data_IF_570345974468
#
_entry.id   IF_570345974468
#
_cell.length_a   1.000
_cell.length_b   1.000
_cell.length_c   1.000
_cell.angle_alpha   90.00
_cell.angle_beta   90.00
_cell.angle_gamma   90.00
#
_symmetry.space_group_name_H-M   'P 1'
#
loop_
_entity.id
_entity.type
_entity.pdbx_description
1 polymer ?
#
# COMPACT_ATOMS: atom_id res chain seq x y z
N UNK A 1 -19.79 1.84 16.11
CA UNK A 1 -19.01 0.67 15.97
C UNK A 1 -17.51 1.47 15.39
N UNK A 2 -16.37 1.79 15.72
CA UNK A 2 -15.33 1.87 15.22
C UNK A 2 -14.65 0.71 13.99
N UNK A 3 -15.22 1.18 12.78
CA UNK A 3 -15.02 -0.57 11.87
C UNK A 3 -13.39 0.00 11.39
N UNK A 4 -12.81 -0.78 12.51
CA UNK A 4 -10.86 -1.08 12.57
C UNK A 4 -10.94 -2.65 11.46
N UNK A 5 -10.32 -1.85 10.40
CA UNK A 5 -10.38 -2.99 9.43
C UNK A 5 -9.60 -3.68 10.17
N UNK A 6 -9.05 -5.04 9.87
CA UNK A 6 -7.80 -5.89 10.12
C UNK A 6 -6.78 -5.25 9.31
N UNK A 7 -5.68 -5.58 9.63
CA UNK A 7 -4.35 -5.34 9.30
C UNK A 7 -4.15 -6.53 7.56
N UNK A 8 -5.23 -7.64 7.76
CA UNK A 8 -5.02 -8.34 6.64
C UNK A 8 -5.88 -8.08 5.60
N UNK A 9 -7.10 -7.14 5.90
CA UNK A 9 -7.98 -6.52 4.98
C UNK A 9 -7.15 -5.45 4.30
N UNK A 10 -5.92 -4.85 4.83
CA UNK A 10 -5.63 -3.71 4.92
C UNK A 10 -4.68 -4.07 3.70
N UNK A 11 -3.77 -5.01 3.53
CA UNK A 11 -3.04 -5.73 2.58
C UNK A 11 -3.97 -6.16 1.84
N UNK A 12 -5.04 -6.96 1.71
CA UNK A 12 -5.88 -6.83 0.51
C UNK A 12 -6.20 -5.89 -0.60
N UNK A 13 -6.70 -5.18 0.25
CA UNK A 13 -7.16 -3.79 -0.66
C UNK A 13 -6.28 -3.26 -1.24
N UNK A 14 -4.77 -2.97 -0.55
CA UNK A 14 -3.35 -2.07 -0.93
C UNK A 14 -3.03 -2.81 -2.55
N UNK A 15 -2.90 -4.41 -2.11
CA UNK A 15 -2.57 -5.45 -3.51
C UNK A 15 -3.56 -5.41 -4.19
N UNK A 16 -5.08 -5.48 -4.11
CA UNK A 16 -6.18 -4.89 -5.15
C UNK A 16 -6.05 -4.09 -5.99
N UNK A 17 -5.74 -2.74 -5.17
CA UNK A 17 -5.16 -1.35 -5.59
C UNK A 17 -4.19 -1.51 -6.57
N UNK A 18 -3.01 -2.14 -6.17
CA UNK A 18 -1.87 -2.22 -7.35
C UNK A 18 -2.03 -3.41 -8.27
N UNK A 19 -2.49 -4.49 -7.97
CA UNK A 19 -2.73 -5.72 -9.14
C UNK A 19 -3.91 -5.57 -10.08
N UNK A 20 -5.10 -5.01 -9.66
CA UNK A 20 -5.91 -4.80 -10.57
C UNK A 20 -6.93 -3.61 -10.55
N UNK A 21 -6.31 -2.56 -10.05
CA UNK A 21 -6.48 -1.30 -10.35
C UNK A 21 -5.58 -0.21 -10.97
N UNK A 22 -4.06 -1.01 -10.78
CA UNK A 22 -3.25 0.28 -10.95
C UNK A 22 -2.87 1.53 -10.53
N UNK A 23 -3.50 1.37 -9.12
CA UNK A 23 -3.76 2.57 -8.84
C UNK A 23 -2.60 2.43 -7.77
N UNK A 24 -1.38 2.98 -7.65
CA UNK A 24 -0.52 3.19 -6.66
C UNK A 24 -0.59 3.97 -5.91
N UNK A 25 -1.48 5.36 -6.29
CA UNK A 25 -1.78 6.65 -5.41
C UNK A 25 -2.57 6.12 -3.87
N UNK A 26 -3.91 5.53 -4.28
CA UNK A 26 -4.39 5.28 -3.37
C UNK A 26 -4.11 3.84 -2.19
N UNK A 27 -2.91 3.08 -3.09
CA UNK A 27 -2.60 2.45 -2.22
C UNK A 27 -1.24 2.76 -0.78
N UNK A 28 -0.53 4.07 -2.16
CA UNK A 28 0.07 4.42 -1.16
C UNK A 28 -0.05 5.57 -0.40
N UNK A 29 -1.75 6.24 0.23
CA UNK A 29 -2.51 7.09 0.88
C UNK A 29 -2.92 5.65 1.81
N UNK A 30 -3.04 4.61 2.26
CA UNK A 30 -3.35 3.53 2.75
C UNK A 30 -2.36 3.57 3.52
N UNK A 31 -1.44 3.30 2.76
CA UNK A 31 0.20 2.67 3.87
C UNK A 31 0.72 4.21 4.90
N UNK A 32 0.31 5.19 4.10
CA UNK A 32 0.58 6.65 4.95
C UNK A 32 -0.40 6.63 6.32
N UNK A 33 -1.39 6.60 6.15
CA UNK A 33 -2.43 7.07 6.70
C UNK A 33 -2.53 5.47 8.22
N UNK A 34 -2.47 4.63 7.63
CA UNK A 34 -2.36 3.40 8.79
C UNK A 34 -0.63 3.08 9.04
N UNK A 35 0.74 3.79 9.09
CA UNK A 35 1.80 4.08 9.47
C UNK A 35 2.37 2.44 8.70
N UNK A 36 2.26 1.97 7.59
CA UNK A 36 2.53 0.84 7.21
C UNK A 36 3.66 1.12 6.80
N UNK A 37 4.32 -0.18 7.10
CA UNK A 37 5.98 0.09 5.93
C UNK A 37 5.98 -0.88 4.77
N UNK A 38 7.00 -0.84 3.98
CA UNK A 38 6.90 -1.55 2.82
C UNK A 38 7.40 -3.13 2.99
N UNK A 39 8.39 -2.73 4.18
CA UNK A 39 8.68 -4.39 5.00
C UNK A 39 7.37 -5.04 5.46
N UNK A 40 6.57 -4.41 6.05
CA UNK A 40 5.75 -4.98 6.77
C UNK A 40 4.85 -6.15 6.19
N UNK A 41 4.33 -4.94 4.61
CA UNK A 41 3.22 -5.20 3.37
C UNK A 41 3.93 -6.59 2.59
N UNK A 42 5.05 -6.40 2.53
CA UNK A 42 6.04 -7.76 1.59
C UNK A 42 6.38 -8.97 2.08
N UNK A 43 6.36 -8.86 4.01
CA UNK A 43 6.16 -9.69 5.28
C UNK A 43 5.00 -10.52 4.92
N UNK A 44 3.79 -9.77 4.52
CA UNK A 44 2.43 -10.27 4.74
C UNK A 44 1.94 -11.16 2.99
N UNK A 45 2.65 -10.46 1.91
CA UNK A 45 2.06 -10.73 0.51
C UNK A 45 3.06 -10.82 -0.25
N UNK A 46 3.20 -11.82 -1.04
CA UNK A 46 4.28 -12.21 -2.11
C UNK A 46 3.97 -11.77 -3.51
N UNK A 47 2.40 -11.32 -3.64
CA UNK A 47 1.78 -11.31 -4.87
C UNK A 47 2.34 -9.69 -5.61
N UNK A 48 3.09 -9.18 -5.47
CA UNK A 48 3.99 -8.02 -6.01
C UNK A 48 5.40 -8.10 -6.51
N UNK A 49 5.17 -7.65 -7.46
CA UNK A 49 6.57 -7.96 -8.42
C UNK A 49 7.28 -6.58 -8.06
N UNK A 50 8.91 -6.77 -7.74
CA UNK A 50 9.72 -5.77 -7.75
C UNK A 50 9.35 -4.56 -8.61
N UNK A 51 8.66 -4.10 -9.72
CA UNK A 51 8.06 -3.23 -10.26
C UNK A 51 7.03 -2.52 -9.46
N UNK A 52 6.26 -3.55 -9.28
CA UNK A 52 4.59 -3.03 -8.75
C UNK A 52 5.26 -2.02 -6.95
N UNK A 53 6.53 -3.00 -6.67
CA UNK A 53 7.33 -2.63 -5.01
C UNK A 53 7.67 -0.73 -5.56
N UNK A 54 8.01 -0.58 -6.45
CA UNK A 54 8.99 0.28 -6.79
C UNK A 54 7.96 1.60 -7.42
N UNK A 55 7.21 1.51 -8.34
CA UNK A 55 6.01 2.59 -8.35
C UNK A 55 5.03 3.00 -6.92
N UNK A 56 4.83 1.61 -6.16
CA UNK A 56 4.58 1.81 -4.89
C UNK A 56 5.29 2.64 -4.01
N UNK A 57 6.20 2.67 -3.98
CA UNK A 57 7.58 3.46 -3.26
C UNK A 57 7.93 4.50 -3.72
N UNK A 58 7.78 5.03 -5.09
CA UNK A 58 7.87 6.24 -5.70
C UNK A 58 6.48 7.11 -5.52
N UNK A 59 5.14 6.56 -5.45
CA UNK A 59 3.90 7.16 -5.12
C UNK A 59 3.99 7.69 -3.38
N UNK A 60 4.36 6.86 -2.87
CA UNK A 60 4.72 7.74 -1.10
C UNK A 60 5.64 8.68 -1.01
N UNK A 61 6.81 8.69 -1.59
CA UNK A 61 7.73 9.18 -2.14
C UNK A 61 7.45 10.80 -2.13
N UNK A 62 6.63 10.90 -3.33
CA UNK A 62 5.48 12.07 -4.08
C UNK A 62 4.87 12.18 -2.68
N UNK A 63 3.74 11.68 -2.62
CA UNK A 63 3.05 12.32 -1.57
C UNK A 63 3.60 12.85 -0.35
N UNK A 64 4.51 12.48 0.39
CA UNK A 64 5.28 12.41 1.48
C UNK A 64 6.04 14.31 1.12
N UNK A 65 6.11 13.98 0.12
CA UNK A 65 6.77 15.68 -0.62
C UNK A 65 5.84 16.38 -0.75
N UNK A 66 4.57 16.34 -1.17
CA UNK A 66 3.53 17.53 -1.15
C UNK A 66 3.09 17.59 0.22
N UNK A 67 2.89 17.16 0.91
CA UNK A 67 2.70 17.12 2.08
C UNK A 67 3.52 18.40 3.03
#
# INVERSE_FOLDING_TARGET
MSAYKSYKELINDIVYLIINKNDFNQAANIIIMNNLTIKELLTMTFRLSILNIAKLSDAIIKIQKES
#
